data_IF_531180198301
#
_entry.id   IF_531180198301
#
_cell.length_a   1.000
_cell.length_b   1.000
_cell.length_c   1.000
_cell.angle_alpha   90.00
_cell.angle_beta   90.00
_cell.angle_gamma   90.00
#
_symmetry.space_group_name_H-M   'P 1'
#
loop_
_entity.id
_entity.type
_entity.pdbx_description
1 polymer ?
#
# COMPACT_ATOMS: atom_id res chain seq x y z
N UNK A 1 1.02 1.54 14.18
CA UNK A 1 0.51 1.49 12.74
C UNK A 1 -1.16 0.94 12.61
N UNK A 2 -1.90 0.39 13.81
CA UNK A 2 -3.52 0.79 13.43
C UNK A 2 -4.21 1.53 12.82
N UNK A 3 -3.82 2.62 13.65
CA UNK A 3 -5.01 3.98 12.96
C UNK A 3 -4.52 3.95 11.77
N UNK A 4 -3.10 3.69 10.74
CA UNK A 4 -2.65 3.70 9.38
C UNK A 4 -3.94 2.52 8.62
N UNK A 5 -4.31 1.95 9.39
CA UNK A 5 -5.75 0.68 8.79
C UNK A 5 -6.50 1.67 8.84
N UNK A 6 -6.82 1.32 10.29
CA UNK A 6 -8.56 1.77 10.55
C UNK A 6 -9.13 2.90 10.40
N UNK A 7 -8.52 3.96 10.72
CA UNK A 7 -9.04 5.54 10.56
C UNK A 7 -9.56 5.87 8.96
N UNK A 8 -8.58 5.18 7.97
CA UNK A 8 -8.96 5.70 6.58
C UNK A 8 -9.73 4.88 6.02
N UNK A 9 -10.14 3.63 6.19
CA UNK A 9 -11.35 3.04 6.53
C UNK A 9 -12.59 3.20 6.40
N UNK A 10 -12.45 3.84 7.92
CA UNK A 10 -13.67 3.72 8.71
C UNK A 10 -14.07 4.83 8.45
N UNK A 11 -13.14 6.38 8.30
CA UNK A 11 -13.55 7.90 8.21
C UNK A 11 -14.34 7.41 6.88
N UNK A 12 -13.46 6.94 5.87
CA UNK A 12 -13.77 7.19 4.67
C UNK A 12 -15.20 6.77 4.44
N UNK A 13 -15.85 5.33 5.21
CA UNK A 13 -16.80 5.04 4.90
C UNK A 13 -18.10 6.19 5.13
N UNK A 14 -17.29 6.78 6.59
CA UNK A 14 -18.60 7.91 6.86
C UNK A 14 -18.55 8.59 5.95
N UNK A 15 -17.83 8.97 5.40
CA UNK A 15 -17.78 10.11 4.32
C UNK A 15 -18.36 9.77 3.13
N UNK A 16 -17.92 8.72 2.39
CA UNK A 16 -18.86 8.26 1.35
C UNK A 16 -20.25 7.40 1.46
N UNK A 17 -20.51 7.95 2.75
CA UNK A 17 -22.53 6.96 2.89
C UNK A 17 -22.32 5.40 3.59
N UNK A 18 -21.24 4.81 3.60
CA UNK A 18 -21.43 3.50 3.62
C UNK A 18 -21.32 2.84 5.42
N UNK A 19 -22.87 2.77 5.23
CA UNK A 19 -23.15 2.81 6.81
C UNK A 19 -23.03 1.14 7.27
N UNK A 20 -22.54 0.50 6.63
CA UNK A 20 -22.76 -1.15 7.02
C UNK A 20 -21.28 -0.60 7.28
N UNK A 21 -20.11 -0.71 6.65
CA UNK A 21 -18.15 -0.08 7.41
C UNK A 21 -18.64 0.79 8.05
N UNK A 22 -19.18 1.79 8.52
CA UNK A 22 -18.90 2.93 9.56
C UNK A 22 -19.50 1.92 10.78
N UNK A 23 -20.98 1.42 10.85
CA UNK A 23 -21.58 0.33 11.27
C UNK A 23 -19.96 -0.39 12.41
N UNK A 24 -20.07 -1.29 11.52
CA UNK A 24 -18.70 -2.44 12.10
C UNK A 24 -17.25 -1.66 12.40
N UNK A 25 -16.72 -0.20 12.15
CA UNK A 25 -15.70 0.65 13.07
C UNK A 25 -16.25 1.11 14.15
N UNK A 26 -17.51 1.51 14.31
CA UNK A 26 -17.97 1.59 15.94
C UNK A 26 -18.16 0.70 16.62
N UNK A 27 -18.27 -0.07 16.71
CA UNK A 27 -18.58 -2.09 16.75
C UNK A 27 -17.13 -2.19 17.64
N UNK A 28 -16.15 -2.50 16.42
CA UNK A 28 -14.76 -2.56 16.63
C UNK A 28 -14.00 -2.15 17.53
N UNK A 29 -14.23 -0.58 17.59
CA UNK A 29 -13.48 -0.02 18.82
C UNK A 29 -12.70 -0.58 20.09
N UNK A 30 -13.92 -0.79 21.02
CA UNK A 30 -13.96 -1.41 21.89
C UNK A 30 -12.96 -2.42 22.05
N UNK A 31 -12.60 -3.33 20.98
CA UNK A 31 -12.13 -4.41 20.86
C UNK A 31 -10.01 -4.16 20.42
N UNK A 32 -10.14 -2.98 19.08
CA UNK A 32 -9.37 -2.51 19.18
C UNK A 32 -8.34 -1.57 20.51
N UNK A 33 -9.51 -0.90 21.19
CA UNK A 33 -8.72 -0.19 22.35
C UNK A 33 -8.51 -1.70 23.24
N UNK A 34 -8.71 -2.96 23.42
CA UNK A 34 -8.29 -3.93 24.37
C UNK A 34 -7.08 -4.64 23.44
N UNK A 35 -7.01 -4.40 22.38
CA UNK A 35 -5.62 -4.73 21.19
C UNK A 35 -4.55 -3.80 21.37
N UNK A 36 -4.81 -2.50 21.67
CA UNK A 36 -4.12 -1.64 21.64
C UNK A 36 -3.16 -1.36 23.13
N UNK A 37 -4.06 -1.97 24.46
CA UNK A 37 -3.32 -2.49 25.36
C UNK A 37 -2.40 -3.13 25.63
N UNK A 38 -3.33 -4.38 25.12
CA UNK A 38 -2.11 -5.99 25.26
C UNK A 38 -0.50 -5.33 24.14
N UNK A 39 -1.05 -4.85 23.71
CA UNK A 39 0.17 -4.64 22.26
C UNK A 39 1.34 -3.70 22.73
N UNK A 40 1.31 -2.54 23.70
CA UNK A 40 1.63 -2.01 24.64
C UNK A 40 2.48 -2.89 26.06
N UNK A 41 1.60 -3.43 26.49
CA UNK A 41 1.89 -4.26 27.92
C UNK A 41 2.75 -5.13 27.45
N UNK A 42 2.62 -6.09 26.17
CA UNK A 42 3.45 -7.40 25.96
C UNK A 42 4.66 -6.70 25.69
N UNK A 43 5.01 -5.00 25.34
CA UNK A 43 6.28 -5.13 24.42
C UNK A 43 7.16 -4.77 26.08
N UNK A 44 6.39 -4.47 27.00
CA UNK A 44 6.78 -3.27 27.68
C UNK A 44 7.32 -4.25 28.89
N UNK A 45 6.47 -5.54 29.28
CA UNK A 45 6.98 -6.75 29.79
C UNK A 45 7.82 -7.37 29.71
N UNK A 46 7.82 -7.36 28.01
CA UNK A 46 9.35 -8.29 27.35
C UNK A 46 10.35 -7.67 27.79
N UNK A 47 10.30 -6.18 27.47
CA UNK A 47 12.13 -5.02 27.92
C UNK A 47 12.08 -5.43 29.28
N UNK A 48 11.46 -5.75 30.16
CA UNK A 48 11.81 -5.56 31.67
C UNK A 48 12.12 -7.13 32.44
N UNK A 49 11.39 -7.90 31.47
CA UNK A 49 12.23 -9.33 31.80
C UNK A 49 13.64 -9.88 31.92
N UNK A 50 14.57 -9.07 31.08
CA UNK A 50 16.01 -9.41 30.58
C UNK A 50 16.27 -8.49 29.60
N UNK A 51 17.59 -7.79 29.97
CA UNK A 51 18.18 -6.98 28.83
C UNK A 51 18.60 -7.42 27.90
N UNK A 52 19.08 -8.77 27.58
CA UNK A 52 19.05 -9.79 26.35
C UNK A 52 17.69 -9.51 25.60
N UNK A 53 16.46 -9.36 25.62
CA UNK A 53 15.58 -9.10 24.95
C UNK A 53 15.73 -7.87 24.35
N UNK A 54 16.07 -6.78 24.71
CA UNK A 54 16.39 -5.75 24.20
C UNK A 54 16.94 -5.94 22.56
N UNK A 55 17.72 -6.35 22.25
CA UNK A 55 18.22 -6.42 21.13
C UNK A 55 17.29 -7.31 19.97
N UNK A 56 16.68 -8.21 20.78
CA UNK A 56 15.69 -9.65 19.70
C UNK A 56 14.82 -8.42 19.26
N UNK A 57 13.77 -7.57 20.72
CA UNK A 57 12.80 -6.91 20.06
C UNK A 57 12.90 -5.84 19.40
N UNK A 58 13.95 -5.06 19.53
CA UNK A 58 14.40 -3.82 18.83
C UNK A 58 14.29 -4.22 17.07
N UNK A 59 15.27 -5.67 16.61
CA UNK A 59 14.67 -5.91 15.48
C UNK A 59 13.51 -6.41 15.02
N UNK A 60 12.95 -7.22 16.10
CA UNK A 60 11.31 -7.17 15.43
C UNK A 60 10.74 -5.93 15.35
N UNK A 61 11.13 -5.10 16.20
CA UNK A 61 10.38 -3.84 15.46
C UNK A 61 10.89 -2.91 14.09
N UNK A 62 12.05 -2.96 14.34
CA UNK A 62 12.62 -2.88 12.39
C UNK A 62 12.25 -3.45 11.89
N UNK A 63 11.66 -4.89 11.64
CA UNK A 63 11.07 -5.97 10.58
C UNK A 63 9.97 -5.56 10.29
N UNK A 64 9.16 -5.77 11.61
CA UNK A 64 7.81 -5.38 11.54
C UNK A 64 7.43 -4.18 11.18
N UNK A 65 7.85 -2.76 11.49
CA UNK A 65 7.33 -1.43 11.06
C UNK A 65 7.35 -1.82 9.48
N UNK A 66 9.14 -2.09 9.34
CA UNK A 66 9.09 -2.20 7.62
C UNK A 66 7.86 -3.02 6.62
N UNK A 67 7.80 -4.55 7.01
CA UNK A 67 6.91 -5.04 6.63
C UNK A 67 5.50 -4.30 6.55
N UNK A 68 5.41 -3.63 7.71
CA UNK A 68 3.67 -2.65 7.96
C UNK A 68 3.68 -1.79 7.41
N UNK A 69 4.71 -1.16 6.85
CA UNK A 69 4.76 0.19 6.18
C UNK A 69 4.59 0.22 4.54
N UNK A 70 5.22 -0.96 4.43
CA UNK A 70 4.96 -1.87 2.86
C UNK A 70 3.72 -2.19 2.52
N UNK A 71 2.85 -2.94 3.33
CA UNK A 71 1.74 -3.27 3.54
C UNK A 71 0.80 -2.33 3.41
N UNK A 72 0.67 -0.97 3.95
CA UNK A 72 0.11 0.20 4.67
C UNK A 72 0.40 0.96 3.35
N UNK A 73 1.04 0.87 1.94
CA UNK A 73 1.23 1.34 0.68
C UNK A 73 0.08 0.70 -0.07
N UNK A 74 -0.81 0.00 0.72
CA UNK A 74 -1.90 -0.64 -0.38
C UNK A 74 -3.13 0.75 0.33
N UNK A 75 -2.93 0.85 1.29
CA UNK A 75 -3.87 2.05 2.56
C UNK A 75 -3.66 3.82 1.82
N UNK A 76 -2.37 3.80 1.86
CA UNK A 76 -2.00 4.75 1.30
C UNK A 76 -2.69 5.12 -0.21
N UNK A 77 -2.41 4.52 -1.43
CA UNK A 77 -3.37 4.22 -2.46
C UNK A 77 -4.89 4.18 -2.19
N UNK A 78 -5.30 3.72 -1.41
CA UNK A 78 -6.93 3.52 -1.29
C UNK A 78 -7.46 5.14 -0.96
N UNK A 79 -6.87 5.91 -0.05
CA UNK A 79 -7.18 6.52 0.76
C UNK A 79 -6.79 8.10 -0.44
N UNK A 80 -6.18 8.13 -0.68
CA UNK A 80 -5.92 9.25 -2.04
C UNK A 80 -6.76 9.43 -3.22
N UNK A 81 -7.03 7.90 -3.50
CA UNK A 81 -7.60 7.96 -4.75
C UNK A 81 -8.68 7.06 -5.26
N UNK A 82 -8.97 6.65 -4.00
CA UNK A 82 -10.83 5.40 -4.26
C UNK A 82 -11.54 6.26 -3.57
N UNK A 83 -11.26 6.68 -2.51
CA UNK A 83 -12.80 7.82 -1.75
C UNK A 83 -12.87 9.07 -2.56
N UNK A 84 -13.79 9.04 -3.35
CA UNK A 84 -14.48 10.20 -4.08
C UNK A 84 -14.72 10.88 -2.98
N UNK A 85 -14.64 11.14 -1.82
CA UNK A 85 -15.15 12.00 -0.77
C UNK A 85 -13.56 12.12 0.35
N UNK A 86 -12.85 12.43 0.36
CA UNK A 86 -11.56 12.49 0.75
C UNK A 86 -12.10 13.07 2.56
N UNK A 87 -10.91 12.09 2.98
CA UNK A 87 -10.86 12.69 4.59
C UNK A 87 -9.53 13.50 5.20
N UNK A 88 -8.57 12.84 4.84
CA UNK A 88 -7.06 13.34 4.62
C UNK A 88 -6.19 13.21 3.64
N UNK A 89 -5.42 13.22 3.41
CA UNK A 89 -3.98 12.72 2.76
C UNK A 89 -3.25 11.61 3.00
N UNK A 90 -3.04 10.41 2.85
CA UNK A 90 -2.23 9.68 3.02
C UNK A 90 -0.74 10.29 4.41
N UNK A 91 -0.38 11.51 3.49
CA UNK A 91 0.91 12.15 4.47
C UNK A 91 0.63 12.73 5.99
N UNK A 92 -0.83 13.20 5.81
CA UNK A 92 -1.14 13.76 6.93
C UNK A 92 -1.78 12.38 7.90
N UNK A 93 -2.22 11.37 7.45
CA UNK A 93 -2.41 10.09 7.83
C UNK A 93 -0.95 9.71 8.74
N UNK A 94 -0.50 10.04 8.48
CA UNK A 94 2.04 9.69 8.27
C UNK A 94 2.11 10.54 9.13
N UNK A 95 1.72 11.96 9.53
CA UNK A 95 1.93 12.93 10.26
C UNK A 95 1.50 12.63 11.58
N UNK A 96 0.28 12.46 11.50
CA UNK A 96 -0.51 12.23 12.86
C UNK A 96 -0.18 11.06 13.81
N UNK A 97 -0.75 9.57 12.79
CA UNK A 97 -0.24 8.61 13.15
C UNK A 97 0.92 7.41 13.62
N UNK A 98 1.65 8.25 12.62
CA UNK A 98 3.24 7.81 13.76
C UNK A 98 4.44 8.40 13.42
N UNK A 99 4.57 9.63 12.65
CA UNK A 99 5.06 10.95 13.17
C UNK A 99 5.04 11.12 14.67
N UNK A 100 3.88 11.90 14.94
CA UNK A 100 3.32 12.19 16.84
C UNK A 100 3.24 11.12 17.14
N UNK A 101 2.22 10.55 17.08
CA UNK A 101 1.62 9.75 18.00
C UNK A 101 2.79 8.56 18.10
N UNK A 102 3.69 8.08 17.02
CA UNK A 102 4.72 6.70 17.06
C UNK A 102 6.11 7.60 17.31
N UNK A 103 6.16 8.50 17.66
CA UNK A 103 7.18 9.37 18.18
C UNK A 103 7.02 9.77 19.59
N UNK A 104 5.80 9.61 20.29
CA UNK A 104 5.66 10.05 21.86
C UNK A 104 6.48 8.32 21.90
N UNK A 105 5.22 7.50 21.98
CA UNK A 105 5.20 5.98 21.90
C UNK A 105 7.21 5.73 22.14
N UNK A 106 7.44 6.07 20.64
CA UNK A 106 9.54 5.79 21.19
C UNK A 106 9.53 6.44 22.32
N UNK A 107 9.49 7.78 22.16
CA UNK A 107 9.92 8.33 23.81
C UNK A 107 10.40 7.83 24.76
N UNK A 108 8.97 6.94 25.04
CA UNK A 108 8.50 6.49 26.21
C UNK A 108 9.19 5.35 26.38
N UNK A 109 9.41 4.26 25.21
CA UNK A 109 10.13 3.10 25.51
C UNK A 109 11.56 3.31 25.21
N UNK A 110 12.27 4.48 25.31
CA UNK A 110 13.26 5.04 24.96
C UNK A 110 14.39 4.28 26.72
N UNK A 111 13.29 4.39 27.42
CA UNK A 111 14.18 4.02 29.35
C UNK A 111 14.39 2.71 28.59
N UNK A 112 13.92 1.76 28.49
CA UNK A 112 14.41 0.86 28.10
C UNK A 112 15.37 0.22 26.89
N UNK A 113 16.09 1.42 26.35
CA UNK A 113 16.93 1.68 25.33
C UNK A 113 16.63 1.46 23.87
N UNK A 114 15.25 1.46 23.33
CA UNK A 114 14.60 1.21 22.34
C UNK A 114 14.59 2.57 21.64
N UNK A 115 15.16 2.06 20.42
CA UNK A 115 15.20 3.13 19.33
C UNK A 115 14.06 3.32 18.24
N UNK A 116 13.78 4.27 17.64
CA UNK A 116 13.04 4.58 16.83
C UNK A 116 13.08 3.32 15.53
N UNK A 117 12.16 2.76 14.76
CA UNK A 117 12.75 1.75 13.91
C UNK A 117 13.45 2.08 12.92
N UNK A 118 14.22 1.40 12.50
CA UNK A 118 15.61 1.61 11.45
C UNK A 118 14.46 2.07 10.14
N UNK A 119 14.84 2.68 9.82
CA UNK A 119 14.35 3.53 8.24
C UNK A 119 13.27 3.90 8.12
N UNK A 120 12.92 4.51 9.76
CA UNK A 120 11.57 5.33 9.93
C UNK A 120 11.52 6.76 9.39
N UNK A 121 12.86 7.53 8.79
CA UNK A 121 13.22 8.53 8.41
C UNK A 121 12.85 8.63 6.53
N UNK A 122 13.13 7.63 6.62
CA UNK A 122 13.15 7.27 4.72
C UNK A 122 11.57 6.97 4.62
N UNK A 123 11.03 5.96 5.18
CA UNK A 123 9.56 5.91 5.42
C UNK A 123 8.16 7.28 5.18
N UNK A 124 8.89 7.95 6.29
CA UNK A 124 8.07 9.25 6.79
C UNK A 124 8.48 10.25 5.34
N UNK A 125 9.94 9.91 4.19
CA UNK A 125 9.50 11.02 3.31
C UNK A 125 9.24 10.16 2.25
N UNK A 126 8.88 8.50 2.05
CA UNK A 126 8.58 7.96 1.05
C UNK A 126 6.50 8.59 1.63
N UNK A 127 6.12 9.04 2.55
CA UNK A 127 4.94 9.20 2.41
C UNK A 127 4.55 10.79 1.65
N UNK A 128 5.52 11.44 1.02
CA UNK A 128 4.80 12.01 -0.20
C UNK A 128 4.87 11.24 -1.79
N UNK A 129 4.91 10.27 -1.54
CA UNK A 129 5.33 9.49 -3.04
C UNK A 129 4.20 8.03 -2.86
N UNK A 130 3.93 7.78 -1.67
CA UNK A 130 3.66 6.13 -1.84
C UNK A 130 2.44 5.72 -2.39
N UNK A 131 1.65 6.50 -2.56
CA UNK A 131 0.32 6.77 -2.73
C UNK A 131 -0.14 6.56 -4.20
N UNK A 132 0.98 7.59 -4.83
CA UNK A 132 0.78 8.23 -6.11
C UNK A 132 1.75 6.67 -6.93
N UNK A 133 2.63 6.07 -6.67
CA UNK A 133 4.07 5.17 -7.13
C UNK A 133 2.35 3.76 -6.34
N UNK A 134 1.63 3.55 -5.71
CA UNK A 134 0.76 2.75 -6.07
C UNK A 134 0.00 2.74 -6.73
N UNK A 135 -1.00 3.54 -6.86
CA UNK A 135 -2.23 3.91 -7.88
C UNK A 135 -1.08 3.46 -9.34
N UNK A 136 -0.26 4.24 -9.34
CA UNK A 136 0.47 3.81 -10.98
C UNK A 136 0.95 2.55 -11.34
N UNK A 137 1.13 2.00 -10.55
CA UNK A 137 1.33 0.46 -10.28
C UNK A 137 -0.06 -0.31 -10.81
N UNK A 138 -0.56 -0.27 -9.66
CA UNK A 138 -1.98 -0.43 -10.10
C UNK A 138 -3.07 -0.04 -11.64
N UNK A 139 -2.82 1.16 -11.72
CA UNK A 139 -3.35 1.51 -13.28
C UNK A 139 -2.65 1.05 -14.47
N UNK A 140 -1.63 0.24 -14.49
CA UNK A 140 -0.51 -0.69 -15.53
C UNK A 140 -1.10 -1.71 -15.19
N UNK A 141 -1.62 -2.27 -14.41
CA UNK A 141 -1.79 -3.46 -14.11
C UNK A 141 -3.24 -3.76 -13.35
N UNK A 142 -4.25 -3.18 -13.93
CA UNK A 142 -5.76 -3.43 -13.06
C UNK A 142 -6.65 -4.42 -14.04
N UNK A 143 -6.19 -4.65 -15.34
CA UNK A 143 -6.27 -5.89 -15.99
C UNK A 143 -6.39 -7.22 -15.20
N UNK A 144 -5.01 -7.10 -14.03
CA UNK A 144 -4.89 -8.00 -13.38
C UNK A 144 -5.28 -8.21 -11.83
N UNK A 145 -6.26 -6.80 -11.84
CA UNK A 145 -6.58 -6.60 -10.26
C UNK A 145 -8.35 -7.13 -10.30
N UNK A 146 -8.30 -7.34 -9.09
CA UNK A 146 -10.32 -7.65 -8.98
C UNK A 146 -11.02 -6.22 -8.39
N UNK A 147 -10.20 -5.00 -8.83
CA UNK A 147 -11.32 -3.80 -8.85
C UNK A 147 -10.49 -2.57 -9.70
N UNK A 148 -11.39 -2.12 -10.10
CA UNK A 148 -11.00 -0.79 -10.81
C UNK A 148 -10.34 0.50 -10.76
N UNK A 149 -9.20 0.65 -11.23
CA UNK A 149 -8.60 2.19 -11.44
C UNK A 149 -9.34 3.11 -12.76
N UNK A 150 -8.72 3.98 -12.23
CA UNK A 150 -9.14 5.26 -13.42
C UNK A 150 -7.98 6.64 -12.84
N UNK A 151 -8.43 7.60 -14.20
CA UNK A 151 -7.73 9.06 -14.37
C UNK A 151 -9.03 9.35 -13.20
N UNK A 152 -8.06 10.39 -12.03
CA UNK A 152 -9.26 10.79 -11.47
C UNK A 152 -9.42 12.43 -11.84
N UNK A 153 -10.36 12.91 -11.50
CA UNK A 153 -10.89 14.10 -11.81
C UNK A 153 -10.27 15.42 -11.97
N UNK A 154 -10.54 16.29 -12.83
CA UNK A 154 -9.56 17.70 -12.26
C UNK A 154 -9.75 18.08 -10.64
N UNK A 155 -10.40 18.12 -10.29
CA UNK A 155 -10.62 18.56 -8.75
C UNK A 155 -9.99 17.65 -7.76
N UNK A 156 -10.48 16.33 -8.21
CA UNK A 156 -9.00 15.83 -7.24
C UNK A 156 -7.44 15.64 -7.65
N UNK A 157 -7.03 15.72 -9.09
CA UNK A 157 -5.74 16.70 -8.99
C UNK A 157 -5.03 17.56 -8.68
N UNK A 158 -5.99 18.98 -8.46
CA UNK A 158 -5.92 20.20 -7.89
C UNK A 158 -5.72 19.88 -6.22
N UNK A 159 -6.62 18.49 -5.68
CA UNK A 159 -6.17 18.50 -4.15
C UNK A 159 -5.10 17.32 -3.84
N UNK A 160 -4.87 16.56 -4.64
CA UNK A 160 -3.16 15.86 -4.56
C UNK A 160 -2.03 17.52 -4.50
N UNK A 161 -2.38 18.44 -5.69
CA UNK A 161 -1.41 19.49 -5.33
C UNK A 161 -2.02 20.31 -4.23
N UNK A 162 -2.49 20.13 -3.74
CA UNK A 162 -2.34 21.26 -2.14
C UNK A 162 -2.06 20.18 -1.43
N UNK A 163 -2.28 19.38 -1.20
CA UNK A 163 -1.87 18.16 -0.60
C UNK A 163 -0.35 17.34 -0.57
N UNK A 164 -0.07 17.50 -1.53
CA UNK A 164 1.65 16.70 -2.22
C UNK A 164 2.13 18.09 -3.17
N UNK A 165 2.41 19.12 -2.44
CA UNK A 165 3.27 20.62 -2.83
C UNK A 165 4.67 20.14 -3.35
N UNK A 166 5.32 19.64 -2.88
CA UNK A 166 7.09 19.43 -3.18
C UNK A 166 6.93 18.15 -4.24
N UNK A 167 5.56 17.22 -4.82
CA UNK A 167 6.28 16.07 -5.06
C UNK A 167 4.94 16.07 -6.48
N UNK A 168 3.75 15.84 -6.25
CA UNK A 168 2.37 15.72 -6.86
C UNK A 168 2.76 16.47 -8.37
N UNK A 169 2.96 17.69 -8.66
CA UNK A 169 3.05 18.62 -9.73
C UNK A 169 4.14 18.14 -10.49
N UNK A 170 5.58 17.74 -9.77
CA UNK A 170 6.73 17.58 -10.21
C UNK A 170 6.96 16.01 -10.82
N UNK A 171 6.29 14.99 -10.44
CA UNK A 171 6.31 13.87 -10.35
C UNK A 171 5.39 13.09 -11.02
N UNK A 172 3.82 13.45 -10.82
CA UNK A 172 2.92 12.19 -10.73
C UNK A 172 2.01 13.42 -11.85
N UNK A 173 1.30 14.46 -11.31
CA UNK A 173 0.41 15.09 -12.62
C UNK A 173 0.81 14.66 -13.79
N UNK A 174 1.86 14.98 -14.18
CA UNK A 174 2.75 15.03 -15.65
C UNK A 174 2.05 13.35 -16.30
N UNK A 175 2.43 12.42 -15.47
CA UNK A 175 1.86 10.89 -15.97
C UNK A 175 0.69 10.99 -15.75
N UNK A 176 0.14 11.40 -14.89
CA UNK A 176 -2.02 10.95 -14.79
C UNK A 176 -2.61 11.73 -16.39
N UNK A 177 -1.65 12.90 -16.50
CA UNK A 177 -2.06 14.09 -17.97
C UNK A 177 -1.82 13.11 -18.83
N UNK A 178 -0.97 12.45 -19.11
CA UNK A 178 -0.40 11.53 -20.36
C UNK A 178 -1.23 10.18 -20.65
N UNK A 179 -1.59 10.08 -19.53
CA UNK A 179 -2.63 8.96 -19.48
C UNK A 179 -3.75 8.76 -19.30
N UNK A 180 -4.46 10.34 -19.63
CA UNK A 180 -5.30 11.04 -19.80
C UNK A 180 -5.88 11.10 -20.83
N UNK A 181 -4.82 11.52 -22.08
CA UNK A 181 -4.68 11.98 -23.26
C UNK A 181 -4.79 10.49 -23.88
N UNK A 182 -3.69 10.10 -23.61
CA UNK A 182 -3.87 8.63 -24.19
C UNK A 182 -5.18 7.65 -24.27
N UNK A 183 -6.03 8.01 -22.85
CA UNK A 183 -7.38 7.15 -22.77
C UNK A 183 -8.16 7.97 -23.43
N UNK A 184 -7.92 8.88 -23.83
CA UNK A 184 -8.66 10.10 -24.39
C UNK A 184 -8.93 9.60 -26.15
N UNK A 185 -7.93 9.66 -26.50
CA UNK A 185 -7.14 9.00 -28.18
C UNK A 185 -7.42 7.46 -28.60
N UNK A 186 -8.08 6.53 -26.90
CA UNK A 186 -8.27 5.21 -27.43
C UNK A 186 -7.41 4.19 -27.29
N UNK A 187 -6.26 4.90 -26.54
CA UNK A 187 -4.97 4.12 -26.37
C UNK A 187 -4.69 3.67 -25.02
N UNK A 188 -5.70 3.61 -23.80
CA UNK A 188 -5.68 3.69 -22.44
C UNK A 188 -4.66 2.27 -22.37
N UNK A 189 -3.32 2.86 -21.22
CA UNK A 189 -2.24 1.74 -21.50
C UNK A 189 -2.21 0.92 -20.31
N UNK A 190 -2.11 -0.49 -20.90
CA UNK A 190 -1.58 -1.63 -20.01
C UNK A 190 -0.15 -2.01 -20.17
N UNK A 191 -0.52 -2.56 -18.96
CA UNK A 191 1.29 -3.27 -19.40
C UNK A 191 1.05 -4.90 -18.84
N UNK A 192 1.35 -4.99 -20.50
CA UNK A 192 1.35 -6.52 -20.89
C UNK A 192 2.24 -7.45 -20.30
N UNK A 193 3.66 -7.03 -20.03
CA UNK A 193 4.40 -7.82 -19.05
C UNK A 193 4.30 -7.79 -17.83
N UNK A 194 4.94 -9.04 -17.09
CA UNK A 194 5.14 -9.37 -15.31
C UNK A 194 5.86 -8.29 -15.01
N UNK A 195 5.39 -7.48 -13.44
CA UNK A 195 6.57 -7.13 -13.00
C UNK A 195 7.36 -7.91 -12.44
N UNK A 196 8.81 -7.38 -11.77
CA UNK A 196 9.59 -7.95 -10.74
C UNK A 196 9.10 -7.76 -9.44
N UNK A 197 9.09 -8.90 -8.76
CA UNK A 197 8.30 -8.68 -7.35
C UNK A 197 9.83 -8.54 -6.13
N UNK A 198 9.35 -7.87 -4.80
CA UNK A 198 9.94 -8.30 -3.89
C UNK A 198 10.11 -9.52 -3.31
N UNK A 199 11.48 -10.03 -3.17
CA UNK A 199 11.22 -11.29 -2.40
C UNK A 199 10.94 -11.19 -0.83
N UNK A 200 10.52 -9.95 -0.29
CA UNK A 200 10.15 -10.43 1.07
C UNK A 200 9.24 -9.54 1.11
N UNK A 201 8.20 -8.44 0.55
CA UNK A 201 7.10 -7.83 0.68
C UNK A 201 6.25 -8.42 -0.65
N UNK A 202 6.70 -8.39 -1.28
CA UNK A 202 6.07 -9.58 -2.53
C UNK A 202 5.22 -8.22 -3.15
N UNK A 203 5.07 -6.69 -3.01
CA UNK A 203 5.01 -5.91 -3.64
C UNK A 203 6.45 -5.71 -5.45
N UNK A 204 5.66 -5.10 -6.05
CA UNK A 204 5.98 -5.13 -7.22
C UNK A 204 7.17 -4.21 -6.90
N UNK A 205 8.51 -3.89 -7.87
CA UNK A 205 9.77 -3.26 -7.66
C UNK A 205 8.95 -1.36 -7.95
N UNK A 206 8.54 -0.98 -7.18
CA UNK A 206 7.98 0.58 -7.91
C UNK A 206 8.07 1.67 -7.04
N UNK A 207 9.00 1.28 -6.03
CA UNK A 207 9.59 1.87 -4.81
C UNK A 207 10.53 2.83 -5.70
N UNK A 208 10.93 4.04 -4.75
CA UNK A 208 12.21 5.17 -5.35
C UNK A 208 13.28 5.41 -4.34
N UNK A 209 14.51 5.36 -4.67
CA UNK A 209 15.35 6.28 -4.05
C UNK A 209 14.63 7.36 -3.18
N UNK A 210 15.26 8.13 -2.21
CA UNK A 210 14.27 9.17 -0.98
C UNK A 210 15.07 10.71 -1.80
N UNK A 211 16.12 10.38 -2.17
CA UNK A 211 17.34 11.17 -2.59
C UNK A 211 17.18 11.73 -3.70
N UNK A 212 16.78 10.87 -5.12
CA UNK A 212 16.02 10.51 -6.42
C UNK A 212 14.92 10.06 -6.31
N UNK A 213 13.90 10.32 -6.40
CA UNK A 213 12.55 9.98 -6.59
C UNK A 213 12.21 9.14 -8.13
N UNK A 214 13.44 9.64 -8.89
CA UNK A 214 13.48 9.00 -10.22
C UNK A 214 14.18 8.06 -10.59
N UNK A 215 14.87 7.12 -9.64
CA UNK A 215 15.45 6.35 -9.42
C UNK A 215 14.53 4.77 -8.64
N UNK A 216 14.97 3.32 -8.97
CA UNK A 216 14.05 2.44 -8.17
C UNK A 216 15.06 2.11 -7.50
N UNK A 217 14.51 1.90 -6.17
CA UNK A 217 15.14 1.59 -4.89
C UNK A 217 15.48 0.22 -4.96
N UNK A 218 15.62 -0.73 -6.03
CA UNK A 218 15.71 -1.76 -5.56
C UNK A 218 17.19 -2.94 -5.16
N UNK A 219 17.13 -3.58 -4.47
CA UNK A 219 18.64 -3.89 -3.79
C UNK A 219 18.83 -5.81 -4.58
N UNK A 220 19.69 -5.66 -4.35
CA UNK A 220 20.10 -7.66 -4.62
C UNK A 220 20.98 -8.29 -3.32
N UNK A 221 20.46 -9.19 -2.39
CA UNK A 221 20.86 -10.40 -1.89
C UNK A 221 21.30 -11.49 -2.61
N UNK A 222 22.36 -12.03 -1.61
CA UNK A 222 22.76 -13.42 -2.43
C UNK A 222 22.85 -14.35 -1.27
N UNK A 223 22.22 -15.47 -1.11
CA UNK A 223 22.08 -16.67 -0.56
C UNK A 223 22.08 -17.89 -1.65
N UNK A 224 23.08 -19.07 -0.71
CA UNK A 224 23.27 -19.90 -1.36
C UNK A 224 23.67 -20.50 -2.84
N UNK A 225 24.00 -19.40 -3.45
CA UNK A 225 24.09 -18.82 -4.95
C UNK A 225 23.25 -18.27 -5.95
N UNK A 226 22.38 -18.60 -5.27
CA UNK A 226 20.93 -17.88 -5.73
C UNK A 226 20.81 -16.42 -5.68
N UNK A 227 20.51 -15.61 -6.59
CA UNK A 227 20.36 -13.82 -6.51
C UNK A 227 18.55 -13.61 -6.11
N UNK A 228 18.29 -12.96 -5.01
CA UNK A 228 17.23 -12.26 -4.49
C UNK A 228 16.99 -11.00 -4.35
N UNK A 229 15.60 -10.36 -5.07
CA UNK A 229 15.80 -8.94 -5.18
C UNK A 229 14.94 -8.12 -4.13
N UNK A 230 15.23 -7.59 -3.37
CA UNK A 230 14.31 -6.56 -2.42
C UNK A 230 13.95 -5.48 -2.78
N UNK A 231 12.66 -4.67 -2.51
CA UNK A 231 12.67 -3.49 -3.43
C UNK A 231 12.90 -2.04 -2.38
N UNK A 232 14.02 -2.58 -1.73
CA UNK A 232 14.64 -1.33 -0.11
C UNK A 232 15.76 -2.24 0.72
N UNK A 233 16.40 -0.97 0.86
CA UNK A 233 17.25 -1.56 2.07
C UNK A 233 16.71 -2.45 3.55
N UNK A 234 15.28 -1.57 3.84
CA UNK A 234 14.73 -2.28 4.59
C UNK A 234 13.91 -3.94 4.58
N UNK A 235 14.17 -3.82 2.90
CA UNK A 235 13.64 -5.59 2.66
C UNK A 235 14.87 -6.34 2.46
N UNK A 236 15.92 -5.53 2.09
CA UNK A 236 17.31 -6.47 1.85
C UNK A 236 17.41 -7.06 3.45
N UNK A 237 17.77 -6.20 4.56
CA UNK A 237 18.01 -6.13 5.72
C UNK A 237 17.22 -7.82 6.14
N UNK A 238 15.53 -7.41 6.31
CA UNK A 238 14.89 -8.23 6.42
C UNK A 238 15.37 -9.74 5.87
N UNK A 239 15.50 -9.63 4.71
CA UNK A 239 16.09 -11.28 3.47
C UNK A 239 17.10 -11.47 4.37
N UNK A 240 18.08 -10.60 4.68
CA UNK A 240 19.61 -11.25 4.77
C UNK A 240 19.80 -12.01 6.00
N UNK A 241 18.96 -11.37 7.17
CA UNK A 241 18.82 -11.85 8.40
C UNK A 241 17.65 -13.26 8.68
N UNK A 242 17.20 -13.53 8.07
CA UNK A 242 15.88 -14.67 7.68
C UNK A 242 16.17 -15.32 6.37
N UNK A 243 16.99 -15.64 5.65
CA UNK A 243 17.16 -15.77 4.22
C UNK A 243 16.18 -17.17 4.37
N UNK A 244 16.49 -18.32 4.97
CA UNK A 244 15.86 -19.58 5.06
C UNK A 244 14.39 -19.51 4.92
N UNK A 245 13.84 -18.47 5.36
CA UNK A 245 12.14 -18.09 5.38
C UNK A 245 11.86 -17.49 4.21
N UNK A 246 12.82 -16.41 3.88
CA UNK A 246 12.31 -15.70 2.18
C UNK A 246 12.68 -16.64 1.53
N UNK A 247 13.55 -17.07 1.34
CA UNK A 247 13.62 -18.24 -0.24
C UNK A 247 12.43 -18.93 -0.51
N UNK A 248 11.45 -19.21 0.44
CA UNK A 248 10.53 -20.49 0.41
C UNK A 248 9.11 -19.63 -0.09
N UNK A 249 9.46 -18.35 -0.10
CA UNK A 249 8.20 -17.32 -0.73
C UNK A 249 8.06 -17.78 -2.10
N UNK A 250 6.31 -18.25 -1.96
CA UNK A 250 4.96 -17.88 -3.20
C UNK A 250 5.34 -16.94 -4.08
N UNK A 251 5.64 -16.35 -4.94
CA UNK A 251 5.81 -15.40 -5.59
C UNK A 251 5.52 -15.34 -6.77
N UNK A 252 3.72 -14.77 -6.85
CA UNK A 252 2.73 -15.20 -7.55
C UNK A 252 3.32 -14.82 -9.28
N UNK A 253 4.74 -14.04 -9.80
CA UNK A 253 4.81 -13.73 -10.88
C UNK A 253 5.92 -15.00 -11.36
N UNK A 254 6.57 -15.67 -10.66
CA UNK A 254 7.52 -16.60 -10.62
C UNK A 254 6.52 -18.23 -10.84
N UNK A 255 5.70 -18.02 -10.07
CA UNK A 255 4.42 -19.27 -10.01
C UNK A 255 3.59 -19.30 -11.51
N UNK A 256 3.22 -17.98 -11.74
CA UNK A 256 3.21 -18.23 -13.18
C UNK A 256 3.96 -18.28 -14.23
N UNK A 257 5.09 -17.66 -14.15
CA UNK A 257 6.18 -18.84 -15.16
C UNK A 257 6.55 -20.12 -14.76
N UNK A 258 6.09 -20.50 -13.47
CA UNK A 258 6.62 -22.00 -13.85
C UNK A 258 5.20 -23.05 -13.73
N UNK A 259 4.60 -21.98 -14.44
CA UNK A 259 3.20 -22.88 -14.67
C UNK A 259 2.58 -23.30 -13.67
N UNK A 260 2.23 -23.19 -12.38
CA UNK A 260 1.67 -23.27 -11.33
C UNK A 260 0.00 -22.54 -10.98
N UNK A 261 -0.27 -21.80 -12.13
CA UNK A 261 -1.70 -21.06 -12.25
C UNK A 261 -2.44 -21.07 -13.23
N UNK A 262 -2.90 -22.06 -13.70
CA UNK A 262 -3.90 -22.46 -14.55
C UNK A 262 -3.30 -22.73 -15.78
N UNK A 263 -2.20 -21.76 -16.33
CA UNK A 263 -2.55 -21.13 -18.05
C UNK A 263 -1.06 -20.36 -18.06
N UNK A 264 -0.72 -20.57 -19.33
CA UNK A 264 0.73 -19.73 -19.92
C UNK A 264 0.34 -18.35 -20.27
N UNK A 265 -1.27 -18.05 -20.89
CA UNK A 265 -1.50 -16.62 -20.91
C UNK A 265 -2.48 -15.96 -19.54
N UNK A 266 -2.41 -14.96 -19.88
CA UNK A 266 -2.91 -14.06 -18.73
C UNK A 266 -4.39 -14.31 -18.58
N UNK A 267 -5.27 -14.27 -19.41
CA UNK A 267 -7.00 -14.60 -19.32
C UNK A 267 -6.60 -16.23 -18.77
N UNK A 268 -5.83 -17.30 -18.92
CA UNK A 268 -6.05 -18.24 -18.26
C UNK A 268 -5.88 -18.64 -16.64
N UNK A 269 -3.98 -17.00 -16.49
CA UNK A 269 -4.27 -17.25 -15.14
C UNK A 269 -5.31 -16.60 -14.31
N UNK A 270 -5.81 -15.40 -15.05
CA UNK A 270 -7.11 -14.68 -14.44
C UNK A 270 -8.35 -15.53 -14.01
N UNK A 271 -8.70 -16.55 -14.91
CA UNK A 271 -9.39 -17.34 -15.12
C UNK A 271 -9.31 -18.46 -13.37
N UNK A 272 -8.18 -18.67 -13.59
CA UNK A 272 -7.70 -19.17 -12.20
C UNK A 272 -7.30 -18.67 -11.04
N UNK A 273 -7.53 -17.22 -10.90
CA UNK A 273 -8.15 -16.18 -9.62
C UNK A 273 -9.21 -16.29 -10.30
N UNK A 274 -10.24 -17.16 -10.64
CA UNK A 274 -11.60 -16.95 -10.89
C UNK A 274 -12.19 -15.48 -11.02
N UNK A 275 -11.76 -14.62 -11.77
CA UNK A 275 -12.35 -13.34 -11.97
C UNK A 275 -12.82 -13.57 -13.31
N UNK A 276 -14.24 -12.83 -13.32
CA UNK A 276 -15.47 -11.93 -14.18
C UNK A 276 -14.69 -11.20 -15.18
N UNK A 277 -14.11 -11.73 -16.46
CA UNK A 277 -13.31 -10.53 -16.97
C UNK A 277 -14.08 -9.62 -18.16
N UNK A 278 -13.33 -8.56 -17.71
CA UNK A 278 -14.05 -7.78 -17.88
C UNK A 278 -15.75 -7.06 -17.21
N UNK A 279 -15.55 -7.39 -16.04
CA UNK A 279 -16.50 -7.25 -14.69
C UNK A 279 -15.84 -6.59 -13.63
N UNK A 280 -14.71 -7.74 -13.50
CA UNK A 280 -14.29 -7.37 -11.95
C UNK A 280 -12.68 -6.49 -12.27
N UNK A 281 -12.46 -6.29 -13.03
CA UNK A 281 -10.89 -5.99 -13.52
C UNK A 281 -11.26 -4.63 -14.23
N UNK A 282 -9.79 -4.34 -15.31
CA UNK A 282 -9.72 -3.05 -16.38
C UNK A 282 -10.43 -1.61 -15.64
N UNK A 283 -10.60 -0.68 -16.63
CA UNK A 283 -10.93 0.55 -16.11
C UNK A 283 -12.13 0.44 -15.45
N UNK A 284 -12.66 1.58 -14.63
CA UNK A 284 -14.10 2.02 -14.07
C UNK A 284 -15.04 2.60 -14.95
N UNK A 285 -14.38 3.52 -15.83
CA UNK A 285 -15.35 3.85 -16.95
C UNK A 285 -15.41 2.79 -17.88
N UNK A 286 -16.88 2.73 -18.39
CA UNK A 286 -17.31 1.45 -18.93
C UNK A 286 -17.58 -0.02 -18.98
N UNK A 287 -17.25 0.20 -17.09
CA UNK A 287 -17.22 -0.90 -16.59
C UNK A 287 -19.09 -1.50 -15.90
N UNK A 288 -19.52 -2.94 -15.84
CA UNK A 288 -20.42 -3.05 -15.41
C UNK A 288 -20.79 -2.29 -13.77
N UNK A 289 -19.97 -2.43 -13.16
CA UNK A 289 -20.30 -1.24 -12.01
C UNK A 289 -20.72 0.09 -12.28
N UNK A 290 -19.57 0.84 -13.18
CA UNK A 290 -20.38 2.31 -13.62
C UNK A 290 -21.77 2.27 -14.34
N UNK A 291 -22.15 1.45 -15.17
CA UNK A 291 -22.97 1.30 -15.81
C UNK A 291 -24.35 0.81 -14.22
N UNK A 292 -24.00 0.23 -13.77
CA UNK A 292 -25.00 -0.40 -12.32
C UNK A 292 -25.10 1.12 -11.90
N UNK A 293 -24.36 1.88 -11.30
CA UNK A 293 -24.32 2.88 -10.65
C UNK A 293 -24.79 4.12 -11.36
N UNK A 294 -24.47 4.43 -12.57
CA UNK A 294 -25.69 5.30 -13.59
C UNK A 294 -27.33 5.23 -13.50
N UNK A 295 -27.23 3.74 -13.62
CA UNK A 295 -29.00 3.32 -13.55
C UNK A 295 -29.39 3.46 -12.07
N UNK A 296 -29.03 3.28 -11.50
CA UNK A 296 -29.46 3.92 -9.84
C UNK A 296 -29.56 5.43 -9.42
N UNK A 297 -28.33 5.92 -9.69
CA UNK A 297 -28.18 7.50 -10.09
C UNK A 297 -29.82 8.20 -10.28
N UNK A 298 -29.90 7.73 -12.32
CA UNK A 298 -31.13 8.05 -12.41
C UNK A 298 -32.08 8.01 -12.28
N UNK A 299 -32.75 6.41 -11.30
CA UNK A 299 -33.59 6.27 -10.93
C UNK A 299 -34.09 7.10 -9.52
N UNK A 300 -32.92 7.26 -8.72
CA UNK A 300 -32.96 8.36 -7.58
C UNK A 300 -33.73 10.04 -8.07
N UNK A 301 -33.25 9.86 -9.43
CA UNK A 301 -33.55 11.53 -9.98
C UNK A 301 -34.75 11.42 -10.42
N UNK A 302 -35.88 10.35 -10.69
CA UNK A 302 -36.62 10.24 -10.99
C UNK A 302 -37.95 10.25 -9.57
N UNK A 303 -37.43 9.33 -8.77
CA UNK A 303 -38.06 9.71 -7.30
C UNK A 303 -38.55 10.64 -6.28
#
# INVERSE_FOLDING_TARGET
>A
LTNLLFVPFMSGAAFNGDMATVTFGFSAQSDEARHMTLGLEVIKFMLEQDERNIPIVQRWMDKWFWRGTRMLTLVAMMMDYMLPKRVMSWREAWDIYFTEAGGALFADLARYGIKPPKYADIATKEAEHLSHQAWHIFYNYTHAAAFHTWIPEKEELDWLSEKYPNTFDKYYRPRLEYLDKEEKAGRRFYNDTLPMLCQVCQIPMGFTDMDDPTTISFEVSEYNGDKYHPCSHGCKDIFDYEPEKYVQAWLPVHQIYQGNCGGAEVPDVLKWYNFNLGADNMEYKGSPDQKLWDEWQDHRKKA
#
